data_IF_097728331909
#
_entry.id   IF_097728331909
#
_cell.length_a   1.000
_cell.length_b   1.000
_cell.length_c   1.000
_cell.angle_alpha   90.00
_cell.angle_beta   90.00
_cell.angle_gamma   90.00
#
_symmetry.space_group_name_H-M   'P 1'
#
loop_
_entity.id
_entity.type
_entity.pdbx_description
1 polymer ?
#
# COMPACT_ATOMS: atom_id res chain seq x y z
N UNK A 1 -27.44 3.66 -5.40
CA UNK A 1 -26.43 3.14 -6.92
C UNK A 1 -26.21 1.51 -5.97
N UNK A 2 -26.55 0.67 -7.37
CA UNK A 2 -26.62 -0.29 -6.94
C UNK A 2 -25.38 -1.65 -6.77
N UNK A 3 -24.30 -1.44 -5.97
CA UNK A 3 -22.92 -2.16 -5.95
C UNK A 3 -23.04 -3.58 -6.43
N UNK A 4 -22.57 -3.87 -7.75
CA UNK A 4 -22.17 -5.40 -8.24
C UNK A 4 -20.87 -5.46 -8.05
N UNK A 5 -20.13 -5.60 -7.66
CA UNK A 5 -18.74 -6.17 -7.23
C UNK A 5 -18.50 -6.89 -6.32
N UNK A 6 -17.45 -7.90 -7.21
CA UNK A 6 -17.22 -9.31 -6.35
C UNK A 6 -15.82 -8.93 -5.48
N UNK A 7 -15.14 -7.75 -5.73
CA UNK A 7 -14.19 -7.66 -5.27
C UNK A 7 -14.00 -6.05 -5.46
N UNK A 8 -13.40 -4.95 -4.08
CA UNK A 8 -13.04 -3.85 -4.30
C UNK A 8 -11.60 -4.05 -4.20
N UNK A 9 -10.86 -3.18 -5.30
CA UNK A 9 -9.61 -3.04 -5.30
C UNK A 9 -9.34 -1.27 -5.34
N UNK A 10 -8.56 -1.54 -3.92
CA UNK A 10 -7.83 0.12 -3.63
C UNK A 10 -6.06 0.38 -4.07
N UNK A 11 -6.14 1.20 -5.21
CA UNK A 11 -4.75 1.41 -5.67
C UNK A 11 -3.89 2.55 -4.90
N UNK A 12 -2.85 2.48 -5.04
CA UNK A 12 -1.54 4.11 -4.58
C UNK A 12 -2.33 5.17 -5.23
N UNK A 13 -1.78 6.34 -4.56
CA UNK A 13 -1.59 7.53 -5.39
C UNK A 13 -0.93 8.29 -4.92
N UNK A 14 -0.18 9.20 -5.47
CA UNK A 14 0.50 10.13 -4.81
C UNK A 14 -0.24 11.45 -4.02
N UNK A 15 -1.22 11.18 -3.41
CA UNK A 15 -1.90 12.00 -2.87
C UNK A 15 -2.08 11.47 -1.40
N UNK A 16 -2.44 12.78 -0.26
CA UNK A 16 -2.15 12.45 0.69
C UNK A 16 -3.93 12.69 1.33
N UNK A 17 -4.49 11.71 2.41
CA UNK A 17 -5.90 12.02 2.51
C UNK A 17 -5.93 12.92 3.48
N UNK A 18 -5.22 13.45 3.39
CA UNK A 18 -5.26 14.76 4.71
C UNK A 18 -5.04 16.50 4.19
N UNK A 19 -5.12 16.41 2.68
CA UNK A 19 -4.41 17.42 2.05
C UNK A 19 -5.83 17.66 1.80
N UNK A 20 -6.38 19.16 1.40
CA UNK A 20 -7.52 20.27 1.27
C UNK A 20 -7.67 19.85 -0.31
N UNK A 21 -6.63 20.08 -0.74
CA UNK A 21 -7.33 19.89 -2.37
C UNK A 21 -7.71 18.78 -3.01
N UNK A 22 -7.83 17.49 -2.64
CA UNK A 22 -8.66 16.44 -2.65
C UNK A 22 -9.36 16.13 -1.87
N UNK A 23 -9.66 16.69 -0.81
CA UNK A 23 -10.57 16.68 0.33
C UNK A 23 -12.08 15.83 0.15
N UNK A 24 -12.84 16.26 -1.73
CA UNK A 24 -14.13 16.11 -2.09
C UNK A 24 -13.84 14.42 -2.49
N UNK A 25 -12.39 14.22 -2.87
CA UNK A 25 -12.10 12.82 -3.79
C UNK A 25 -12.23 12.21 -2.41
N UNK A 26 -11.47 12.20 -1.47
CA UNK A 26 -11.57 11.36 -0.29
C UNK A 26 -12.86 11.30 0.26
N UNK A 27 -13.46 12.28 0.71
CA UNK A 27 -15.04 11.55 1.17
C UNK A 27 -15.53 10.94 0.08
N UNK A 28 -15.34 11.04 -0.75
CA UNK A 28 -15.96 9.93 -1.99
C UNK A 28 -15.88 8.50 -2.04
N UNK A 29 -14.44 8.62 -1.35
CA UNK A 29 -13.62 6.96 -1.65
C UNK A 29 -14.28 5.92 0.01
N UNK A 30 -14.12 6.86 1.02
CA UNK A 30 -14.77 6.93 2.29
C UNK A 30 -15.92 6.61 2.20
N UNK A 31 -16.82 6.85 1.45
CA UNK A 31 -18.39 6.56 1.35
C UNK A 31 -18.43 5.07 0.52
N UNK A 32 -17.37 5.28 -0.05
CA UNK A 32 -17.67 3.99 -1.26
C UNK A 32 -17.51 2.76 -0.53
N UNK A 33 -15.89 3.22 0.29
CA UNK A 33 -15.14 1.99 1.18
C UNK A 33 -16.44 1.36 1.96
N UNK A 34 -16.34 2.35 2.65
CA UNK A 34 -17.70 2.27 4.30
C UNK A 34 -19.08 1.13 3.24
N UNK A 35 -19.71 1.62 1.83
CA UNK A 35 -20.99 0.94 1.73
C UNK A 35 -20.50 -0.52 1.03
N UNK A 36 -19.28 -0.54 0.77
CA UNK A 36 -18.32 -1.74 0.11
C UNK A 36 -18.31 -2.72 1.52
N UNK A 37 -17.39 -2.29 2.18
CA UNK A 37 -17.72 -3.31 3.70
C UNK A 37 -18.54 -3.42 4.57
N UNK A 38 -19.43 -2.47 4.46
CA UNK A 38 -20.88 -2.90 5.29
C UNK A 38 -21.84 -4.22 4.35
N UNK A 39 -21.35 -4.20 2.74
CA UNK A 39 -22.24 -5.26 2.06
C UNK A 39 -21.47 -6.81 2.01
N UNK A 40 -20.40 -6.31 3.03
CA UNK A 40 -19.19 -7.65 2.60
C UNK A 40 -18.47 -7.94 1.63
N UNK A 41 -18.17 -6.58 1.10
CA UNK A 41 -17.19 -6.52 -0.27
C UNK A 41 -16.23 -6.63 -0.16
N UNK A 42 -15.25 -8.23 -0.52
CA UNK A 42 -13.86 -8.22 -0.18
C UNK A 42 -13.21 -7.21 -0.46
N UNK A 43 -12.53 -6.64 0.15
CA UNK A 43 -11.43 -5.50 -0.19
C UNK A 43 -9.95 -5.72 -0.22
N UNK A 44 -9.25 -5.61 -1.07
CA UNK A 44 -7.98 -5.42 -1.30
C UNK A 44 -7.06 -3.43 -1.68
N UNK A 45 -6.44 -3.54 -0.34
CA UNK A 45 -6.14 -2.05 -0.54
C UNK A 45 -4.46 -2.42 -0.22
N UNK A 46 -4.20 -1.17 -1.13
CA UNK A 46 -2.49 -1.04 -1.46
C UNK A 46 -2.30 0.45 -1.11
N UNK A 47 -0.89 0.55 -0.60
CA UNK A 47 -0.36 2.16 -0.47
C UNK A 47 -1.47 3.18 0.23
N UNK A 48 -1.81 4.46 -0.37
CA UNK A 48 -2.64 4.92 -0.75
C UNK A 48 -4.12 4.30 -0.03
N UNK A 49 -4.55 3.65 -0.84
CA UNK A 49 -5.71 2.31 -0.41
C UNK A 49 -5.56 1.90 1.07
N UNK A 50 -4.45 1.85 1.52
CA UNK A 50 -4.80 1.26 2.93
C UNK A 50 -4.20 2.40 3.90
N UNK A 51 -4.33 3.57 3.40
CA UNK A 51 -4.48 4.89 4.29
C UNK A 51 -5.47 5.05 4.48
N UNK A 52 -6.47 5.07 3.08
CA UNK A 52 -7.76 5.55 3.01
C UNK A 52 -8.77 4.84 4.14
N UNK A 53 -8.41 3.58 4.02
CA UNK A 53 -9.10 2.36 4.63
C UNK A 53 -8.76 2.51 6.46
N UNK A 54 -7.51 2.87 6.61
CA UNK A 54 -7.00 3.42 8.11
C UNK A 54 -8.01 4.76 8.47
N UNK A 55 -7.91 5.58 8.03
CA UNK A 55 -8.59 7.01 8.30
C UNK A 55 -10.02 6.94 7.65
N UNK A 56 -10.54 5.97 7.02
CA UNK A 56 -12.02 6.06 6.93
C UNK A 56 -12.82 5.49 8.35
N UNK A 57 -12.10 4.17 9.18
CA UNK A 57 -11.95 3.97 10.37
C UNK A 57 -11.54 4.16 11.55
N UNK A 58 -11.07 5.75 11.09
CA UNK A 58 -10.52 6.50 12.88
C UNK A 58 -9.25 5.93 13.03
N UNK A 59 -8.11 5.50 12.12
CA UNK A 59 -6.96 5.94 12.15
C UNK A 59 -6.45 6.94 11.96
N UNK A 60 -5.00 7.19 12.00
CA UNK A 60 -4.69 8.44 11.74
C UNK A 60 -3.67 8.23 10.54
N UNK A 61 -3.30 8.97 9.99
CA UNK A 61 -2.24 8.94 8.67
C UNK A 61 -1.93 10.53 8.60
N UNK A 62 0.03 10.06 8.57
CA UNK A 62 0.14 11.27 9.07
C UNK A 62 1.76 10.90 8.40
N UNK A 63 2.34 12.54 7.45
CA UNK A 63 3.71 12.40 7.08
C UNK A 63 4.65 11.95 7.81
N UNK A 64 5.48 10.79 7.16
CA UNK A 64 6.61 9.88 8.10
C UNK A 64 7.67 10.70 8.25
N UNK A 65 8.40 10.90 8.93
CA UNK A 65 10.21 11.63 8.79
C UNK A 65 11.01 10.73 8.41
N UNK A 66 10.60 9.46 8.45
CA UNK A 66 11.48 8.56 7.32
C UNK A 66 10.83 8.06 6.40
N UNK A 67 10.98 8.63 5.29
CA UNK A 67 9.93 7.63 3.91
C UNK A 67 10.91 6.90 3.44
N UNK A 68 9.60 5.99 2.84
CA UNK A 68 10.48 4.38 2.40
C UNK A 68 9.98 4.53 0.83
N UNK A 69 11.41 4.29 0.07
CA UNK A 69 11.63 4.44 -1.61
C UNK A 69 12.04 2.94 -2.07
N UNK A 70 11.90 2.18 -2.47
CA UNK A 70 12.67 1.22 -2.54
C UNK A 70 12.50 -0.29 -2.14
N UNK A 71 13.41 -0.87 -2.40
CA UNK A 71 12.97 -2.44 -1.58
C UNK A 71 13.51 -2.37 -0.02
N UNK A 72 12.35 -2.92 1.22
CA UNK A 72 12.55 -2.46 2.19
C UNK A 72 12.35 -3.52 3.07
N UNK A 73 12.75 -4.59 3.61
CA UNK A 73 12.38 -5.78 4.87
C UNK A 73 10.88 -5.11 5.65
N UNK A 74 10.22 -6.59 5.43
CA UNK A 74 8.98 -6.04 6.27
C UNK A 74 9.00 -7.67 7.14
N UNK A 75 8.59 -7.42 8.33
CA UNK A 75 8.19 -8.30 9.24
C UNK A 75 6.75 -8.98 9.25
N UNK A 76 6.19 -9.99 9.43
CA UNK A 76 5.68 -10.97 9.43
C UNK A 76 5.00 -12.17 10.71
N UNK A 77 4.51 -12.14 11.16
CA UNK A 77 4.43 -13.61 12.57
C UNK A 77 3.41 -14.14 12.28
N UNK A 78 2.43 -13.51 11.43
CA UNK A 78 1.52 -13.86 11.76
C UNK A 78 1.25 -14.98 9.62
N UNK A 79 1.51 -14.42 8.74
CA UNK A 79 1.79 -15.00 7.64
C UNK A 79 3.20 -14.66 7.04
N UNK A 80 4.32 -15.42 7.97
CA UNK A 80 5.65 -15.34 7.47
C UNK A 80 6.20 -16.09 5.90
N UNK A 81 5.21 -16.59 5.01
CA UNK A 81 5.40 -17.26 4.16
C UNK A 81 4.74 -16.15 2.67
N UNK A 82 3.79 -15.06 3.34
CA UNK A 82 3.18 -14.25 2.36
C UNK A 82 3.79 -12.78 2.69
N UNK A 83 4.05 -12.53 3.67
CA UNK A 83 4.04 -11.31 4.02
C UNK A 83 5.61 -10.55 4.56
N UNK A 84 6.53 -11.83 4.90
CA UNK A 84 7.57 -11.59 5.44
C UNK A 84 8.64 -11.68 4.07
N UNK A 85 9.93 -10.35 4.18
CA UNK A 85 10.93 -10.21 3.22
C UNK A 85 10.47 -8.97 2.55
N UNK A 86 11.43 -8.76 1.91
CA UNK A 86 11.37 -7.60 0.77
C UNK A 86 10.55 -7.05 0.07
N UNK A 87 9.90 -5.89 0.04
CA UNK A 87 8.46 -5.47 -0.92
C UNK A 87 9.12 -3.88 -0.88
N UNK A 88 8.11 -3.94 -2.54
CA UNK A 88 8.75 -2.53 -2.92
C UNK A 88 7.41 -1.51 -2.09
N UNK A 89 8.53 -0.19 -1.54
CA UNK A 89 7.92 0.73 -1.10
C UNK A 89 8.25 2.33 -1.82
N UNK A 90 7.13 3.08 -1.99
CA UNK A 90 6.98 4.09 -2.28
C UNK A 90 5.65 5.16 -1.91
N UNK A 91 6.48 5.08 -0.69
CA UNK A 91 5.20 6.26 0.19
C UNK A 91 6.32 7.41 0.94
N UNK A 92 5.40 8.07 1.53
CA UNK A 92 5.72 9.03 2.70
C UNK A 92 4.81 9.54 3.19
N UNK A 93 3.53 8.64 3.81
CA UNK A 93 2.87 8.71 4.97
C UNK A 93 2.70 7.81 5.57
N UNK A 94 2.59 7.52 6.92
CA UNK A 94 2.21 6.21 7.15
C UNK A 94 1.16 6.25 8.06
N UNK A 95 0.79 5.21 8.40
CA UNK A 95 -0.66 5.05 9.33
C UNK A 95 -0.62 4.42 10.67
N UNK A 96 -1.38 4.67 11.35
CA UNK A 96 -1.99 3.54 12.75
C UNK A 96 -3.15 2.69 12.51
N UNK A 97 -3.05 1.08 12.47
CA UNK A 97 -4.09 0.23 12.56
C UNK A 97 -5.46 0.72 13.15
N UNK A 98 -6.66 1.04 12.76
CA UNK A 98 -7.64 1.41 13.38
C UNK A 98 -8.18 0.18 14.39
N UNK A 99 -9.21 0.87 15.01
CA UNK A 99 -9.63 -0.62 15.98
C UNK A 99 -10.60 -1.36 15.39
N UNK A 100 -10.57 -2.01 15.88
CA UNK A 100 -11.39 -3.95 14.88
C UNK A 100 -10.42 -4.52 13.83
N UNK A 101 -9.30 -4.01 13.46
CA UNK A 101 -8.48 -4.29 12.29
C UNK A 101 -6.87 -5.01 13.12
N UNK A 102 -6.44 -6.13 12.16
CA UNK A 102 -5.22 -6.63 12.96
C UNK A 102 -3.99 -6.15 12.48
N UNK A 103 -3.23 -5.39 12.75
CA UNK A 103 -1.86 -5.49 12.31
C UNK A 103 -1.33 -7.18 11.83
N UNK A 104 -0.67 -7.05 10.64
CA UNK A 104 -0.31 -8.80 10.11
C UNK A 104 0.99 -8.74 9.95
N UNK A 105 1.64 -7.24 9.62
CA UNK A 105 2.81 -7.21 9.05
C UNK A 105 3.59 -6.06 8.95
N UNK A 106 4.54 -5.77 9.99
CA UNK A 106 5.45 -4.46 10.27
C UNK A 106 6.66 -4.29 9.70
N UNK A 107 7.47 -3.38 9.91
CA UNK A 107 8.93 -2.56 9.78
C UNK A 107 9.04 -1.49 10.99
N UNK A 108 10.34 -1.15 10.96
CA UNK A 108 10.70 0.08 11.80
C UNK A 108 10.51 1.14 11.34
N UNK A 109 9.36 1.53 10.70
CA UNK A 109 8.63 3.14 10.21
C UNK A 109 7.35 2.61 10.86
N UNK A 110 6.97 1.48 10.83
CA UNK A 110 5.50 1.40 11.19
C UNK A 110 4.73 -0.05 10.41
N UNK A 111 3.27 0.12 10.44
CA UNK A 111 2.71 -0.86 10.37
C UNK A 111 2.18 -1.26 8.61
N UNK A 112 3.15 -2.23 7.88
CA UNK A 112 2.82 -2.21 6.55
C UNK A 112 1.83 -3.45 5.95
N UNK A 113 1.20 -4.10 6.92
CA UNK A 113 0.08 -4.50 6.58
C UNK A 113 -1.28 -4.89 7.64
N UNK A 114 -2.23 -4.74 7.32
CA UNK A 114 -3.40 -5.47 8.60
C UNK A 114 -4.14 -5.66 7.65
N UNK A 115 -5.30 -6.33 8.64
CA UNK A 115 -6.65 -7.48 8.11
C UNK A 115 -7.91 -7.21 8.87
N UNK A 116 -8.94 -7.45 8.38
CA UNK A 116 -10.34 -7.33 8.72
C UNK A 116 -11.45 -7.49 7.91
N UNK A 117 -12.77 -7.57 8.62
CA UNK A 117 -13.74 -7.94 7.79
C UNK A 117 -14.07 -7.99 6.31
N UNK A 118 -13.08 -8.59 5.63
CA UNK A 118 -12.99 -9.27 4.49
C UNK A 118 -11.70 -8.03 4.01
N UNK A 119 -11.16 -7.42 4.48
CA UNK A 119 -10.12 -6.36 4.08
C UNK A 119 -8.35 -7.15 4.32
N UNK A 120 -7.91 -6.86 3.41
CA UNK A 120 -6.50 -6.93 3.50
C UNK A 120 -6.26 -5.85 3.05
N UNK A 121 -5.06 -5.26 3.22
CA UNK A 121 -4.21 -3.57 3.27
C UNK A 121 -2.91 -3.66 3.35
N UNK A 122 -2.23 -3.50 2.55
CA UNK A 122 -0.57 -3.26 2.11
C UNK A 122 -0.18 -1.68 2.32
N UNK A 123 0.06 -1.58 2.97
CA UNK A 123 1.78 -0.20 2.61
C UNK A 123 2.30 -0.58 1.67
N UNK A 124 3.22 -1.61 1.74
CA UNK A 124 3.94 -1.93 0.18
C UNK A 124 3.09 -2.11 -1.07
N UNK A 125 4.14 -2.40 -2.14
CA UNK A 125 3.39 -2.53 -3.81
C UNK A 125 3.23 -3.99 -4.23
N UNK A 126 2.76 -5.04 -3.59
CA UNK A 126 2.61 -6.69 -4.12
C UNK A 126 2.47 -6.45 -5.56
N UNK A 127 1.70 -5.23 -6.23
CA UNK A 127 1.28 -5.44 -7.76
C UNK A 127 2.77 -5.22 -8.57
N UNK A 128 3.45 -4.60 -7.81
CA UNK A 128 4.58 -3.94 -8.56
C UNK A 128 5.31 -4.95 -9.34
N UNK A 129 5.60 -4.88 -10.86
CA UNK A 129 6.20 -5.46 -11.86
C UNK A 129 7.14 -4.31 -12.21
N UNK A 130 8.18 -5.18 -12.83
CA UNK A 130 9.59 -4.22 -13.62
C UNK A 130 9.33 -3.54 -14.11
N UNK A 131 8.39 -3.57 -14.83
CA UNK A 131 8.16 -2.63 -15.41
C UNK A 131 7.48 -1.46 -14.89
N UNK A 132 6.45 -1.31 -14.46
CA UNK A 132 5.83 0.07 -13.31
C UNK A 132 6.86 0.47 -12.32
N UNK A 133 7.87 -0.38 -11.50
CA UNK A 133 8.93 0.29 -11.34
C UNK A 133 9.89 0.71 -12.43
N UNK A 134 10.15 0.61 -13.36
CA UNK A 134 10.79 0.96 -14.47
C UNK A 134 10.19 2.74 -14.95
N UNK A 135 8.82 2.82 -14.76
CA UNK A 135 8.31 3.26 -15.10
C UNK A 135 8.21 4.53 -14.41
N UNK A 136 8.08 3.97 -12.80
CA UNK A 136 7.87 5.54 -11.96
C UNK A 136 9.06 5.68 -11.54
N UNK A 137 10.42 5.13 -11.81
CA UNK A 137 12.12 5.52 -11.43
C UNK A 137 12.50 6.56 -12.65
N UNK A 138 11.76 6.42 -13.72
CA UNK A 138 12.65 6.89 -14.79
C UNK A 138 11.11 8.54 -15.44
N UNK A 139 9.86 8.42 -14.91
CA UNK A 139 9.12 9.20 -15.24
C UNK A 139 8.85 10.01 -13.69
N UNK A 140 7.72 10.02 -13.56
CA UNK A 140 7.01 11.20 -12.21
C UNK A 140 7.87 11.16 -10.96
N UNK A 141 8.44 10.01 -10.42
CA UNK A 141 9.16 9.64 -9.58
C UNK A 141 10.85 10.02 -9.78
N UNK A 142 11.11 10.54 -10.84
CA UNK A 142 12.49 10.56 -11.08
C UNK A 142 13.01 11.72 -9.90
N UNK A 143 12.68 12.86 -9.98
CA UNK A 143 12.71 13.72 -9.23
C UNK A 143 13.00 13.36 -7.46
N UNK A 144 11.90 12.95 -7.08
CA UNK A 144 12.10 12.12 -6.13
C UNK A 144 13.35 10.94 -5.76
N UNK A 145 13.63 9.85 -6.77
CA UNK A 145 14.80 9.68 -6.23
C UNK A 145 15.75 10.11 -5.69
N UNK A 146 16.48 10.94 -7.08
CA UNK A 146 17.31 12.29 -7.20
C UNK A 146 17.27 13.05 -5.44
N UNK A 147 16.26 12.88 -4.78
CA UNK A 147 16.11 13.83 -3.42
C UNK A 147 16.33 13.41 -2.73
N UNK A 148 16.49 11.64 -2.94
CA UNK A 148 16.76 10.67 -1.49
C UNK A 148 18.11 10.05 -1.88
N UNK A 149 18.87 10.22 -3.31
CA UNK A 149 20.15 9.83 -3.54
C UNK A 149 20.08 8.53 -3.91
N UNK A 150 18.76 8.10 -4.60
CA UNK A 150 18.38 6.64 -5.20
C UNK A 150 18.48 6.80 -6.72
N UNK A 151 19.93 5.52 -6.98
CA UNK A 151 19.61 5.54 -8.20
C UNK A 151 18.53 5.13 -9.05
N UNK A 152 17.75 5.44 -10.17
CA UNK A 152 17.00 4.77 -10.57
C UNK A 152 17.55 3.50 -11.28
N UNK A 153 18.65 3.68 -12.37
CA UNK A 153 19.29 2.52 -12.75
C UNK A 153 19.72 1.39 -11.77
N UNK A 154 19.79 1.40 -10.39
CA UNK A 154 20.43 0.61 -9.54
C UNK A 154 19.12 -0.16 -9.20
N UNK A 155 17.91 0.70 -9.17
CA UNK A 155 16.64 0.41 -8.22
C UNK A 155 15.97 -0.61 -9.47
N UNK A 156 16.44 -0.13 -10.84
CA UNK A 156 15.54 -1.20 -11.85
C UNK A 156 16.29 -2.66 -11.95
N UNK A 157 17.63 -2.44 -11.62
CA UNK A 157 18.57 -3.88 -12.21
C UNK A 157 18.21 -4.38 -11.00
N UNK A 158 18.03 -4.03 -9.73
CA UNK A 158 17.75 -5.01 -8.37
C UNK A 158 16.29 -6.00 -8.67
N UNK A 159 15.52 -4.93 -9.06
CA UNK A 159 13.85 -4.72 -8.87
C UNK A 159 13.54 -6.24 -10.09
N UNK A 160 14.33 -6.99 -10.87
CA UNK A 160 14.12 -7.84 -11.74
C UNK A 160 14.11 -9.28 -10.93
N UNK A 161 15.14 -9.75 -10.20
CA UNK A 161 14.98 -10.58 -9.12
C UNK A 161 14.11 -10.44 -7.85
N UNK A 162 14.05 -9.52 -7.02
CA UNK A 162 12.87 -9.34 -6.22
C UNK A 162 11.68 -9.65 -6.96
N UNK A 163 11.26 -8.76 -7.50
CA UNK A 163 10.16 -8.93 -8.01
C UNK A 163 9.40 -10.62 -8.56
N UNK A 164 10.50 -11.57 -9.26
CA UNK A 164 10.62 -12.71 -9.65
C UNK A 164 10.81 -13.38 -7.85
N UNK A 165 11.53 -13.48 -7.00
CA UNK A 165 10.82 -14.04 -5.72
C UNK A 165 9.95 -13.93 -5.06
N UNK A 166 9.05 -12.36 -4.99
CA UNK A 166 7.78 -12.62 -4.55
C UNK A 166 6.62 -13.03 -5.48
N UNK A 167 6.93 -13.08 -6.56
CA UNK A 167 5.78 -13.73 -7.42
C UNK A 167 5.00 -14.38 -6.95
N UNK A 168 5.02 -15.88 -6.44
CA UNK A 168 4.07 -16.48 -5.77
C UNK A 168 3.27 -16.13 -4.49
N UNK A 169 4.12 -15.40 -3.44
CA UNK A 169 3.86 -14.64 -2.38
C UNK A 169 2.62 -13.55 -3.42
N UNK A 170 2.81 -12.81 -4.19
CA UNK A 170 1.75 -11.75 -4.66
C UNK A 170 0.33 -12.99 -5.47
N UNK A 171 1.07 -13.74 -5.96
CA UNK A 171 -0.06 -14.14 -6.19
C UNK A 171 -1.49 -14.77 -5.53
N UNK A 172 -0.51 -15.13 -4.13
CA UNK A 172 -1.39 -15.88 -2.86
C UNK A 172 -1.89 -14.94 -2.24
N UNK A 173 -1.41 -13.11 -2.37
CA UNK A 173 -2.26 -12.03 -1.76
C UNK A 173 -3.19 -11.61 -2.65
N UNK A 174 -4.06 -12.36 -3.27
CA UNK A 174 -4.88 -11.97 -4.01
C UNK A 174 -5.62 -12.99 -4.16
N UNK A 175 -5.58 -14.54 -3.89
CA UNK A 175 -6.37 -15.47 -3.91
C UNK A 175 -7.29 -15.97 -2.75
#
# INVERSE_FOLDING_TARGET
MLFRSDVLLLLGSEWSVYWETNAKEVVAEVDLVCTAMQRGVPTFAICFGAQLIAHAFGGTVSRSTTPEVGWHQVSSTAHPELLAGEWLQWHYDVFTVPQGFTTVATNDVGPQAFTGRRLVATQFHPEATTEIITRWSTGPGSPELQRLGIDPKHLCEMSAERVAERSTATARLVD
#
